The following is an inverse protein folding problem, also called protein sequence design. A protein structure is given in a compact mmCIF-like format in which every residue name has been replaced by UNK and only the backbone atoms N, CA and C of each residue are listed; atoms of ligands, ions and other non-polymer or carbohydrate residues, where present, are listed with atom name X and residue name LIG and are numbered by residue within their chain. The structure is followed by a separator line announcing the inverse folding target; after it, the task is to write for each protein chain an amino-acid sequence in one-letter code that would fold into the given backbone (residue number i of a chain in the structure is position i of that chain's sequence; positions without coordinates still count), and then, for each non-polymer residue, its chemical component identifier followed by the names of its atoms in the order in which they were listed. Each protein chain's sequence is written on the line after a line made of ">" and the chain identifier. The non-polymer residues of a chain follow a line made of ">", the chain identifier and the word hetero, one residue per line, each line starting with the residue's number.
data_IF_833430595775
#
_entry.id   IF_833430595775
#
_cell.length_a   1.000
_cell.length_b   1.000
_cell.length_c   1.000
_cell.angle_alpha   90.00
_cell.angle_beta   90.00
_cell.angle_gamma   90.00
#
_symmetry.space_group_name_H-M   'P 1'
#
loop_
_entity.id
_entity.type
_entity.pdbx_description
1 polymer ?
#
# COMPACT_ATOMS: atom_id res chain seq x y z
N UNK A 1 -5.85 7.45 -35.86
CA UNK A 1 -4.67 7.67 -34.34
C UNK A 1 -5.14 6.55 -33.16
N UNK A 2 -3.99 5.95 -32.21
CA UNK A 2 -4.45 5.69 -30.69
C UNK A 2 -5.27 6.65 -30.07
N UNK A 3 -5.94 6.33 -29.44
CA UNK A 3 -6.94 7.32 -28.52
C UNK A 3 -5.63 7.72 -27.65
N UNK A 4 -5.69 9.07 -27.27
CA UNK A 4 -5.00 9.57 -26.28
C UNK A 4 -5.23 8.93 -24.93
N UNK A 5 -4.03 8.61 -24.13
CA UNK A 5 -4.49 8.20 -22.78
C UNK A 5 -5.24 8.93 -21.98
N UNK A 6 -5.76 8.74 -20.90
CA UNK A 6 -6.41 9.76 -19.95
C UNK A 6 -5.46 9.73 -19.24
N UNK A 7 -4.94 10.88 -18.70
CA UNK A 7 -4.58 11.26 -17.11
C UNK A 7 -5.51 10.57 -16.00
N UNK A 8 -4.41 10.78 -14.78
CA UNK A 8 -5.17 10.36 -13.93
C UNK A 8 -6.44 11.16 -13.07
N UNK A 9 -6.19 12.67 -13.42
CA UNK A 9 -7.47 13.41 -12.84
C UNK A 9 -8.33 13.76 -13.87
N UNK A 10 -7.82 13.69 -15.33
CA UNK A 10 -9.30 13.04 -16.23
C UNK A 10 -9.82 11.87 -16.15
N UNK A 11 -9.36 10.90 -15.74
CA UNK A 11 -10.59 10.00 -15.27
C UNK A 11 -11.15 10.11 -14.22
N UNK A 12 -10.66 10.10 -13.17
CA UNK A 12 -11.33 10.66 -11.58
C UNK A 12 -12.28 11.89 -12.00
N UNK A 13 -11.84 13.02 -12.74
CA UNK A 13 -12.78 14.06 -12.85
C UNK A 13 -14.06 13.43 -13.57
N UNK A 14 -14.17 12.43 -14.64
CA UNK A 14 -14.87 12.29 -15.22
C UNK A 14 -15.36 10.79 -14.91
N UNK A 15 -15.46 10.73 -13.31
CA UNK A 15 -16.00 9.59 -12.44
C UNK A 15 -15.88 8.45 -12.96
N UNK A 16 -14.52 8.39 -13.67
CA UNK A 16 -14.10 6.16 -13.55
C UNK A 16 -13.50 6.37 -12.00
N UNK A 17 -13.47 4.39 -11.78
CA UNK A 17 -13.51 4.06 -10.75
C UNK A 17 -11.67 3.57 -11.65
N UNK A 18 -10.73 4.18 -11.11
CA UNK A 18 -9.11 3.72 -11.01
C UNK A 18 -8.79 3.18 -9.99
N UNK A 19 -8.31 1.70 -10.46
CA UNK A 19 -7.98 0.53 -10.16
C UNK A 19 -6.66 0.69 -9.68
N UNK A 20 -6.00 0.21 -8.22
CA UNK A 20 -4.52 0.34 -7.74
C UNK A 20 -4.07 -0.63 -8.16
N UNK A 21 -2.81 -1.12 -8.29
CA UNK A 21 -2.17 -2.47 -8.31
C UNK A 21 -2.18 -2.62 -6.50
N UNK A 22 -1.14 -3.67 -6.28
CA UNK A 22 -1.41 -4.50 -4.75
C UNK A 22 0.05 -4.66 -4.47
N UNK A 23 0.51 -5.38 -3.66
CA UNK A 23 1.69 -5.40 -2.67
C UNK A 23 3.05 -6.10 -3.42
N UNK A 24 3.67 -5.46 -3.99
CA UNK A 24 4.81 -5.59 -5.05
C UNK A 24 5.75 -6.42 -3.43
N UNK A 25 6.36 -5.53 -3.23
CA UNK A 25 7.27 -5.95 -1.58
C UNK A 25 6.88 -7.00 -1.30
N UNK A 26 5.80 -7.43 -0.55
CA UNK A 26 5.34 -8.59 -0.10
C UNK A 26 5.48 -9.89 -0.98
N UNK A 27 5.01 -9.51 -2.08
CA UNK A 27 4.46 -10.59 -3.27
C UNK A 27 5.75 -11.13 -3.55
N UNK A 28 7.37 -10.16 -3.75
CA UNK A 28 8.33 -10.43 -4.36
C UNK A 28 9.03 -11.08 -3.38
N UNK A 29 8.83 -10.91 -1.87
CA UNK A 29 9.47 -11.61 -1.18
C UNK A 29 8.97 -13.20 -0.63
N UNK A 30 7.99 -13.48 -0.67
CA UNK A 30 7.50 -14.96 -0.61
C UNK A 30 8.00 -15.61 -2.65
N UNK A 31 8.17 -14.87 -3.14
CA UNK A 31 8.64 -15.08 -4.74
C UNK A 31 10.28 -15.25 -4.79
N UNK A 32 10.82 -15.12 -3.34
CA UNK A 32 12.33 -14.90 -3.62
C UNK A 32 13.21 -13.74 -3.74
N UNK A 33 12.46 -12.88 -4.48
CA UNK A 33 13.67 -12.03 -5.25
C UNK A 33 13.77 -10.15 -4.17
N UNK A 34 12.93 -10.12 -2.70
CA UNK A 34 13.39 -9.08 -1.82
C UNK A 34 13.34 -9.91 -0.59
N UNK A 35 14.37 -8.76 0.32
CA UNK A 35 14.63 -9.83 1.51
C UNK A 35 13.76 -9.23 2.62
N UNK A 36 13.17 -9.94 3.85
CA UNK A 36 12.24 -9.37 4.63
C UNK A 36 13.48 -8.90 5.76
N UNK A 37 12.84 -8.04 6.02
CA UNK A 37 14.02 -6.40 7.15
C UNK A 37 14.22 -5.90 6.01
N UNK A 38 15.23 -5.72 5.25
CA UNK A 38 15.59 -4.22 4.62
C UNK A 38 14.35 -3.86 3.58
N UNK A 39 13.35 -4.94 3.05
CA UNK A 39 12.89 -4.44 2.33
C UNK A 39 12.67 -3.87 0.54
N UNK A 40 14.34 -3.99 0.42
CA UNK A 40 14.83 -3.21 -0.60
C UNK A 40 14.12 -3.78 -2.48
N UNK A 41 14.32 -3.03 -3.15
CA UNK A 41 13.88 -2.98 -4.32
C UNK A 41 14.79 -3.42 -5.64
N UNK A 42 16.49 -3.69 -4.75
CA UNK A 42 17.56 -4.18 -6.03
C UNK A 42 17.09 -5.69 -6.95
N UNK A 43 16.02 -6.35 -6.62
CA UNK A 43 15.40 -6.99 -8.04
C UNK A 43 14.93 -6.43 -9.45
N UNK A 44 14.74 -4.50 -8.84
CA UNK A 44 14.74 -4.35 -10.19
C UNK A 44 16.02 -4.27 -11.50
N UNK A 45 17.21 -4.21 -10.65
CA UNK A 45 18.17 -4.46 -11.32
C UNK A 45 18.99 -6.06 -11.64
N UNK A 46 18.46 -6.63 -11.09
CA UNK A 46 19.08 -7.94 -10.27
C UNK A 46 18.15 -9.14 -11.25
N UNK A 47 16.72 -8.67 -11.01
CA UNK A 47 16.22 -9.82 -11.67
C UNK A 47 14.96 -9.11 -12.04
N UNK A 48 15.17 -8.42 -13.03
CA UNK A 48 13.70 -7.45 -13.71
C UNK A 48 12.90 -8.44 -14.31
N UNK A 49 12.84 -9.28 -14.18
CA UNK A 49 12.26 -10.08 -15.36
C UNK A 49 11.00 -10.39 -14.27
N UNK A 50 11.59 -10.42 -12.86
CA UNK A 50 10.61 -10.74 -11.95
C UNK A 50 9.64 -10.04 -11.69
N UNK A 51 9.94 -8.73 -11.40
CA UNK A 51 9.28 -7.59 -11.14
C UNK A 51 8.58 -7.09 -12.20
N UNK A 52 8.96 -7.32 -13.59
CA UNK A 52 7.57 -7.05 -14.93
C UNK A 52 7.06 -7.94 -15.35
N UNK A 53 7.13 -9.06 -14.34
CA UNK A 53 6.29 -10.51 -14.54
C UNK A 53 5.25 -10.08 -13.60
N UNK A 54 5.59 -9.32 -12.09
CA UNK A 54 4.12 -8.92 -11.03
C UNK A 54 4.29 -7.84 -11.76
N UNK A 55 4.61 -6.93 -12.26
CA UNK A 55 3.36 -5.86 -13.13
C UNK A 55 2.51 -6.08 -14.21
N UNK A 56 2.56 -7.17 -14.89
CA UNK A 56 2.43 -7.56 -15.49
C UNK A 56 0.68 -8.38 -15.49
N UNK A 57 1.17 -9.26 -14.16
CA UNK A 57 0.29 -9.78 -13.55
C UNK A 57 -0.58 -8.85 -12.58
N UNK A 58 -0.63 -7.55 -11.90
CA UNK A 58 -1.50 -6.66 -11.66
C UNK A 58 -2.26 -5.80 -13.12
N UNK A 59 -1.17 -5.12 -13.77
CA UNK A 59 -2.28 -5.18 -15.25
C UNK A 59 -3.23 -5.90 -15.88
N UNK A 60 -3.26 -7.12 -15.80
CA UNK A 60 -4.04 -8.34 -16.47
C UNK A 60 -4.93 -8.60 -15.41
N UNK A 61 -4.70 -8.69 -13.99
CA UNK A 61 -5.55 -8.06 -12.71
C UNK A 61 -6.53 -7.22 -13.43
N UNK A 62 -6.18 -6.25 -13.87
CA UNK A 62 -7.23 -5.10 -14.20
C UNK A 62 -6.72 -3.75 -13.55
N UNK A 63 -5.41 -3.55 -12.87
CA UNK A 63 -4.92 -2.81 -12.32
C UNK A 63 -4.89 -1.37 -13.79
N UNK A 64 -5.81 -0.07 -13.40
CA UNK A 64 -4.66 1.02 -14.08
C UNK A 64 -3.55 1.92 -13.36
N UNK A 65 -2.93 1.27 -12.74
CA UNK A 65 -1.40 2.54 -12.07
C UNK A 65 -0.38 0.99 -12.21
N UNK A 66 0.63 1.19 -12.78
CA UNK A 66 1.96 1.00 -12.07
C UNK A 66 2.31 1.64 -11.47
N UNK A 67 2.70 1.71 -10.50
CA UNK A 67 3.07 2.10 -9.35
C UNK A 67 5.11 1.72 -9.05
N UNK A 68 5.46 2.65 -9.12
CA UNK A 68 7.24 2.03 -9.57
C UNK A 68 7.83 1.52 -8.00
N UNK A 69 8.54 0.42 -8.12
CA UNK A 69 8.67 -0.16 -7.56
C UNK A 69 10.28 0.26 -7.05
N UNK A 70 9.74 1.64 -6.08
CA UNK A 70 10.95 2.55 -5.34
C UNK A 70 10.58 2.97 -3.99
N UNK A 71 9.62 2.25 -3.52
CA UNK A 71 9.62 2.53 -2.04
C UNK A 71 10.06 2.90 -1.52
N UNK A 72 11.21 1.78 -0.94
CA UNK A 72 12.82 2.35 0.25
C UNK A 72 14.03 1.83 -0.59
N UNK A 73 13.86 2.86 -1.93
CA UNK A 73 15.28 3.20 -2.79
C UNK A 73 15.52 4.44 -2.23
N UNK A 74 15.51 5.24 -1.40
CA UNK A 74 16.07 6.34 -0.94
C UNK A 74 17.44 6.24 -0.45
N UNK A 75 18.75 7.03 -0.60
CA UNK A 75 20.01 6.57 -0.25
C UNK A 75 20.32 6.42 1.40
N UNK A 76 19.46 7.15 2.14
CA UNK A 76 19.44 6.94 3.56
C UNK A 76 18.54 5.79 3.77
N UNK A 77 17.88 5.10 3.24
CA UNK A 77 17.07 3.74 3.37
C UNK A 77 18.13 2.41 2.76
N UNK A 78 18.89 3.10 1.58
CA UNK A 78 19.89 1.62 1.17
C UNK A 78 21.40 1.96 1.53
N UNK A 79 21.54 2.70 2.77
CA UNK A 79 23.11 2.53 2.87
C UNK A 79 22.73 2.55 4.64
N UNK A 80 21.51 1.90 5.05
CA UNK A 80 20.91 1.42 6.35
C UNK A 80 20.66 -0.13 6.04
N UNK A 81 21.58 -0.38 7.33
CA UNK A 81 21.03 -1.91 7.53
C UNK A 81 22.43 -3.23 7.02
N UNK A 82 23.77 -2.45 6.78
CA UNK A 82 25.18 -3.47 6.23
C UNK A 82 24.89 -3.72 4.70
N UNK A 83 24.18 -2.86 4.37
CA UNK A 83 24.20 -3.54 2.59
C UNK A 83 25.31 -2.93 1.67
N UNK A 84 26.67 -3.81 1.45
CA UNK A 84 27.34 -3.10 0.39
C UNK A 84 26.62 -2.59 -0.65
N UNK A 85 26.17 -1.66 -1.43
CA UNK A 85 25.36 -1.30 -2.64
C UNK A 85 26.36 -1.17 -3.67
N UNK A 86 26.01 -2.18 -4.43
CA UNK A 86 26.41 -2.53 -5.69
C UNK A 86 25.92 -1.42 -6.50
N UNK A 87 24.83 -1.07 -6.51
CA UNK A 87 23.83 0.08 -7.14
C UNK A 87 23.33 1.26 -6.59
N UNK A 88 23.44 2.27 -6.58
CA UNK A 88 22.50 3.60 -6.36
C UNK A 88 21.27 3.63 -6.51
N UNK A 89 20.62 4.23 -5.36
CA UNK A 89 19.40 4.46 -5.31
C UNK A 89 18.60 5.02 -7.03
N UNK A 90 19.40 6.09 -7.35
CA UNK A 90 19.23 6.15 -8.77
C UNK A 90 19.29 5.42 -9.59
N UNK A 91 20.05 4.25 -9.61
CA UNK A 91 20.13 2.94 -10.95
C UNK A 91 18.93 2.46 -10.85
N UNK A 92 18.67 1.73 -9.09
CA UNK A 92 17.31 1.34 -8.66
C UNK A 92 16.09 2.06 -9.33
N UNK A 93 15.77 3.36 -8.98
CA UNK A 93 14.37 4.09 -8.92
C UNK A 93 14.49 4.18 -11.19
N UNK A 94 15.54 4.14 -11.71
CA UNK A 94 15.42 4.53 -13.10
C UNK A 94 15.22 3.36 -14.10
N UNK A 95 15.66 1.89 -13.19
CA UNK A 95 15.05 0.55 -13.71
C UNK A 95 13.84 0.40 -13.28
N UNK A 96 13.09 0.61 -12.12
CA UNK A 96 12.19 0.49 -12.14
C UNK A 96 10.76 1.20 -12.28
N UNK A 97 10.92 2.46 -12.88
CA UNK A 97 10.15 3.33 -13.73
C UNK A 97 10.11 2.81 -14.94
N UNK A 98 11.85 2.20 -15.77
CA UNK A 98 11.33 1.91 -17.01
C UNK A 98 10.68 0.53 -17.13
N UNK A 99 10.70 -0.20 -16.09
CA UNK A 99 9.72 -1.52 -15.86
C UNK A 99 8.37 -1.16 -15.89
N UNK A 100 7.85 -0.35 -15.01
CA UNK A 100 6.82 0.16 -14.65
C UNK A 100 5.52 0.55 -16.09
N UNK A 101 6.84 1.22 -16.67
CA UNK A 101 6.53 1.87 -17.89
C UNK A 101 6.13 1.08 -18.97
N UNK A 102 7.00 0.49 -19.69
CA UNK A 102 7.13 -0.81 -20.49
C UNK A 102 5.61 -1.43 -19.94
N UNK A 103 5.34 -2.08 -18.90
CA UNK A 103 4.09 -2.87 -18.77
C UNK A 103 3.00 -1.80 -18.51
N UNK A 104 3.05 -0.81 -18.28
CA UNK A 104 1.81 0.57 -18.21
C UNK A 104 1.26 0.30 -19.97
N UNK A 105 2.57 0.12 -20.57
CA UNK A 105 2.32 0.60 -22.14
C UNK A 105 1.87 -0.52 -22.99
N UNK A 106 1.50 -2.03 -22.20
CA UNK A 106 1.44 -3.11 -22.51
C UNK A 106 -0.40 -3.13 -22.65
N UNK A 107 -1.12 -2.03 -21.83
CA UNK A 107 -3.10 -1.54 -21.36
C UNK A 107 -3.09 -0.51 -20.95
N UNK A 108 -4.13 -0.56 -20.49
CA UNK A 108 -4.60 1.14 -19.78
C UNK A 108 -4.19 1.22 -18.45
N UNK A 109 -3.25 1.88 -18.29
CA UNK A 109 -2.55 1.78 -16.94
C UNK A 109 -1.45 2.65 -17.21
N UNK A 110 -1.65 3.76 -15.85
CA UNK A 110 -0.32 4.89 -15.61
C UNK A 110 0.28 4.52 -14.89
N UNK A 111 1.87 4.91 -15.11
CA UNK A 111 2.94 4.82 -14.25
C UNK A 111 2.91 6.20 -12.79
N UNK A 112 2.92 6.00 -11.82
CA UNK A 112 2.78 6.82 -10.97
C UNK A 112 4.40 6.21 -9.97
N UNK A 113 5.23 7.93 -9.60
CA UNK A 113 6.41 7.78 -9.13
C UNK A 113 6.05 7.70 -7.26
N UNK A 114 6.17 6.81 -6.62
CA UNK A 114 6.32 6.84 -5.25
C UNK A 114 7.39 7.16 -4.02
N UNK A 115 7.20 8.46 -3.21
CA UNK A 115 8.09 8.36 -2.13
C UNK A 115 7.22 8.15 -0.84
N UNK A 116 7.82 7.71 -0.13
CA UNK A 116 6.99 7.27 1.51
C UNK A 116 7.96 7.67 2.57
N UNK A 117 7.39 7.81 3.86
CA UNK A 117 8.53 8.50 4.92
C UNK A 117 9.70 7.85 5.62
N UNK A 118 10.77 8.80 5.84
CA UNK A 118 12.12 8.78 5.91
C UNK A 118 12.48 8.49 7.30
N UNK A 119 13.41 7.23 7.26
CA UNK A 119 14.08 7.00 8.90
C UNK A 119 15.00 8.81 9.24
N UNK A 120 15.25 9.43 8.21
CA UNK A 120 16.17 10.95 8.62
C UNK A 120 14.37 11.89 9.55
N UNK A 121 13.21 11.52 8.96
CA UNK A 121 12.59 12.08 10.12
C UNK A 121 12.61 11.93 11.48
N UNK A 122 12.22 10.15 11.85
CA UNK A 122 12.22 9.88 12.91
C UNK A 122 13.39 10.14 13.66
N UNK A 123 14.48 10.40 12.89
CA UNK A 123 15.41 10.61 13.81
C UNK A 123 16.16 12.47 14.00
N UNK A 124 14.93 13.32 13.94
CA UNK A 124 14.69 14.73 13.64
C UNK A 124 16.10 15.39 13.36
N UNK A 125 16.00 14.98 11.62
CA UNK A 125 16.43 16.15 10.86
C UNK A 125 15.76 17.03 10.57
N UNK A 126 16.60 18.14 10.07
CA UNK A 126 15.65 18.99 9.42
C UNK A 126 14.48 19.01 8.51
N UNK A 127 13.82 19.89 8.17
CA UNK A 127 12.54 19.95 7.20
C UNK A 127 13.59 19.87 5.56
N UNK A 128 14.70 20.44 5.83
CA UNK A 128 15.50 20.76 4.86
C UNK A 128 16.23 19.55 4.15
N UNK A 129 16.61 18.75 4.84
CA UNK A 129 17.08 17.70 4.31
C UNK A 129 16.35 16.56 4.27
N UNK A 130 15.17 16.35 4.83
CA UNK A 130 13.94 15.58 4.86
C UNK A 130 13.22 15.90 3.28
N UNK A 131 13.38 17.11 3.04
CA UNK A 131 12.62 17.22 1.39
C UNK A 131 13.89 17.56 0.47
N UNK A 132 15.15 17.18 0.66
CA UNK A 132 16.12 17.03 -0.11
C UNK A 132 15.64 15.55 -0.87
N UNK A 133 15.94 14.71 0.29
CA UNK A 133 15.46 13.49 -0.22
C UNK A 133 14.20 13.00 -0.81
N UNK A 134 13.43 13.70 -0.77
CA UNK A 134 12.25 13.89 -1.61
C UNK A 134 12.27 13.73 -2.78
N UNK A 135 13.08 15.23 -3.48
CA UNK A 135 13.45 15.67 -4.00
C UNK A 135 14.13 15.00 -4.86
N UNK A 136 15.29 14.49 -4.17
CA UNK A 136 16.15 13.46 -5.47
C UNK A 136 15.49 12.62 -6.03
N UNK A 137 14.42 11.60 -5.11
CA UNK A 137 13.48 10.87 -6.24
C UNK A 137 12.79 11.16 -6.88
N UNK A 138 12.17 12.80 -6.55
CA UNK A 138 11.16 13.01 -7.61
C UNK A 138 11.80 13.68 -8.67
N UNK A 139 13.27 13.76 -8.81
CA UNK A 139 13.94 14.25 -9.58
C UNK A 139 14.11 13.12 -11.16
N UNK A 140 14.25 11.79 -10.42
CA UNK A 140 14.22 10.56 -11.31
C UNK A 140 13.09 10.56 -11.83
N UNK A 141 11.81 10.04 -11.56
CA UNK A 141 10.42 10.46 -11.59
C UNK A 141 9.99 11.21 -12.91
N UNK A 142 10.03 12.04 -12.91
CA UNK A 142 10.10 13.21 -13.68
C UNK A 142 10.96 13.01 -14.73
N UNK A 143 12.45 13.06 -14.53
CA UNK A 143 13.45 12.35 -15.91
C UNK A 143 12.76 11.62 -16.71
N UNK A 144 12.33 10.63 -15.71
CA UNK A 144 10.95 9.09 -16.34
C UNK A 144 9.65 9.64 -17.02
N UNK A 145 9.67 10.40 -16.59
CA UNK A 145 7.94 10.93 -17.06
C UNK A 145 6.85 10.33 -16.60
N UNK A 146 7.21 9.91 -15.36
CA UNK A 146 5.67 9.08 -15.04
C UNK A 146 4.59 10.25 -15.26
N UNK A 147 3.50 9.28 -15.03
CA UNK A 147 2.14 9.92 -15.30
C UNK A 147 1.71 10.93 -13.93
N UNK A 148 1.93 10.71 -12.79
CA UNK A 148 1.53 11.03 -11.43
C UNK A 148 2.71 10.96 -10.31
N UNK A 149 2.31 11.55 -9.23
CA UNK A 149 3.40 10.89 -8.25
C UNK A 149 1.99 11.07 -7.12
N UNK A 150 3.20 10.05 -6.24
CA UNK A 150 2.28 9.59 -4.84
C UNK A 150 3.46 9.34 -3.55
N UNK A 151 2.75 10.39 -2.30
CA UNK A 151 3.05 10.15 -1.50
C UNK A 151 2.69 9.04 -0.58
N UNK A 152 3.08 7.71 -0.03
CA UNK A 152 2.09 7.27 0.52
C UNK A 152 3.12 6.63 1.87
N UNK A 153 2.81 5.76 2.66
CA UNK A 153 3.10 5.31 4.13
C UNK A 153 3.80 6.58 4.60
N UNK A 154 2.61 7.24 5.27
CA UNK A 154 3.22 8.15 5.77
C UNK A 154 2.68 7.93 7.63
N UNK A 155 3.30 7.86 8.83
CA UNK A 155 2.75 7.73 9.79
C UNK A 155 2.57 9.00 10.71
N UNK A 156 2.96 10.49 9.67
CA UNK A 156 2.83 11.54 10.49
C UNK A 156 2.62 12.76 9.51
N UNK A 157 1.08 13.13 9.39
CA UNK A 157 0.92 14.55 8.66
C UNK A 157 2.15 15.73 8.08
N UNK A 158 2.92 16.09 9.11
CA UNK A 158 3.67 16.84 9.12
C UNK A 158 4.92 16.30 7.97
N UNK A 159 5.49 15.18 8.11
CA UNK A 159 6.67 14.94 6.57
C UNK A 159 5.60 14.77 5.72
N UNK A 160 4.72 14.09 5.69
CA UNK A 160 3.27 13.99 4.25
C UNK A 160 3.69 15.18 3.52
N UNK A 161 3.09 16.21 4.49
CA UNK A 161 2.72 18.00 3.66
C UNK A 161 4.34 18.07 3.05
N UNK A 162 5.38 18.06 3.80
CA UNK A 162 6.86 17.96 2.99
C UNK A 162 7.24 17.48 1.90
N UNK A 163 6.53 16.09 1.51
CA UNK A 163 6.65 15.61 0.70
C UNK A 163 5.86 15.64 -0.46
N UNK A 164 4.11 16.21 0.11
CA UNK A 164 3.35 16.76 -1.28
C UNK A 164 4.38 18.40 -1.34
N UNK A 165 4.55 19.00 -0.62
CA UNK A 165 5.22 20.20 -1.42
C UNK A 165 6.20 19.96 -2.13
N UNK A 166 7.22 18.91 -2.14
CA UNK A 166 8.10 18.69 -2.83
C UNK A 166 7.33 18.51 -4.70
N UNK A 167 6.32 17.40 -3.99
CA UNK A 167 6.53 16.93 -5.34
C UNK A 167 5.71 17.27 -6.57
N UNK A 168 4.87 18.39 -5.18
CA UNK A 168 4.22 19.55 -6.60
C UNK A 168 4.84 20.31 -7.03
N UNK A 169 6.28 20.73 -7.15
CA UNK A 169 7.09 21.57 -8.19
C UNK A 169 7.77 20.18 -8.79
N UNK A 170 7.36 19.75 -9.18
CA UNK A 170 7.41 18.44 -10.67
C UNK A 170 6.44 18.67 -11.43
N UNK A 171 5.45 19.22 -11.31
CA UNK A 171 4.19 19.94 -12.06
C UNK A 171 3.47 18.56 -13.03
N UNK A 172 3.49 17.46 -11.67
CA UNK A 172 2.16 16.37 -12.29
C UNK A 172 1.51 16.54 -11.02
N UNK A 173 0.11 15.70 -11.33
CA UNK A 173 -0.78 15.58 -10.16
C UNK A 173 0.05 14.74 -9.52
N UNK A 174 -1.28 15.00 -7.98
CA UNK A 174 0.07 14.49 -6.48
C UNK A 174 -0.89 13.71 -6.03
N UNK A 175 -0.95 12.13 -5.69
CA UNK A 175 -1.68 11.63 -4.98
C UNK A 175 -0.75 11.74 -3.10
N UNK A 176 -1.69 11.32 -2.17
CA UNK A 176 -0.97 11.72 -1.00
C UNK A 176 -1.86 10.09 -0.21
N UNK A 177 -1.67 9.52 0.15
CA UNK A 177 -2.17 8.72 1.30
C UNK A 177 -1.05 8.27 2.62
N UNK A 178 -1.90 7.95 3.93
CA UNK A 178 -1.28 7.99 5.30
C UNK A 178 -1.26 6.36 5.60
N UNK A 179 -0.26 5.59 6.18
CA UNK A 179 0.01 4.32 6.86
C UNK A 179 -0.99 4.53 8.60
N UNK A 180 -2.18 5.26 8.72
CA UNK A 180 -3.14 5.58 9.83
C UNK A 180 -4.19 5.26 10.07
N UNK A 181 -4.96 4.60 11.03
CA UNK A 181 -5.87 4.41 11.46
C UNK A 181 -7.43 5.29 11.80
N UNK A 182 -8.55 5.30 12.07
CA UNK A 182 -9.36 6.22 12.64
C UNK A 182 -9.26 6.99 13.93
N UNK A 183 -8.06 6.51 14.70
CA UNK A 183 -7.58 7.33 15.80
C UNK A 183 -6.48 8.34 15.10
N UNK A 184 -6.22 8.83 14.36
CA UNK A 184 -5.31 9.49 13.74
C UNK A 184 -3.73 8.86 13.20
N UNK A 185 -2.77 10.21 13.36
CA UNK A 185 -1.80 10.35 13.05
C UNK A 185 -0.59 9.97 14.16
N UNK A 186 0.62 9.57 14.13
CA UNK A 186 0.93 9.63 15.23
C UNK A 186 1.61 10.70 16.07
N UNK A 187 1.26 11.65 15.60
CA UNK A 187 0.91 13.03 16.94
C UNK A 187 -0.75 13.19 17.45
N UNK A 188 -1.51 12.68 17.04
CA UNK A 188 -2.78 12.79 17.33
C UNK A 188 -3.79 13.41 16.44
N UNK A 189 -3.33 14.16 15.58
CA UNK A 189 -3.73 14.79 14.46
C UNK A 189 -5.05 13.50 13.44
N UNK A 190 -6.63 14.17 13.82
CA UNK A 190 -7.86 13.36 13.33
C UNK A 190 -7.34 12.85 11.89
N UNK A 191 -7.97 12.14 11.52
CA UNK A 191 -7.60 11.76 9.50
C UNK A 191 -8.65 13.07 8.97
N UNK A 192 -9.32 13.43 9.54
CA UNK A 192 -10.18 14.72 9.04
C UNK A 192 -9.26 15.74 9.01
N UNK A 193 -8.30 15.90 9.74
CA UNK A 193 -7.41 17.62 9.41
C UNK A 193 -6.14 16.79 9.20
N UNK A 194 -5.82 15.70 8.71
CA UNK A 194 -5.05 15.42 8.44
C UNK A 194 -4.64 15.22 6.31
N UNK A 195 -6.34 14.82 6.32
CA UNK A 195 -6.98 15.21 4.49
C UNK A 195 -7.01 16.49 4.41
N UNK A 196 -6.93 17.76 5.42
CA UNK A 196 -7.19 18.87 4.96
C UNK A 196 -5.72 19.56 4.99
N UNK A 197 -5.10 19.35 5.12
CA UNK A 197 -3.71 19.44 5.46
C UNK A 197 -3.00 19.16 3.99
N UNK A 198 -3.04 18.27 4.00
CA UNK A 198 -2.38 17.78 2.69
C UNK A 198 -3.22 17.96 1.25
N UNK A 199 -4.69 18.52 0.94
CA UNK A 199 -4.90 19.15 0.51
C UNK A 199 -4.64 20.75 0.15
N UNK A 200 -3.98 20.99 1.28
CA UNK A 200 -3.85 22.86 1.23
C UNK A 200 -1.98 22.65 0.97
N UNK A 201 -1.59 21.34 0.97
CA UNK A 201 -0.25 21.27 0.84
C UNK A 201 -0.09 21.27 -0.89
N UNK A 202 -1.33 20.71 -1.01
CA UNK A 202 -1.62 20.24 -2.50
C UNK A 202 -1.72 19.14 -3.17
N UNK A 203 -1.80 18.42 -2.58
CA UNK A 203 -2.41 16.85 -3.32
C UNK A 203 -3.64 16.82 -3.62
N UNK A 204 -4.28 16.27 -4.75
CA UNK A 204 -5.40 16.28 -5.49
C UNK A 204 -6.41 15.15 -5.18
N UNK A 205 -5.36 13.95 -4.75
CA UNK A 205 -5.71 12.81 -4.19
C UNK A 205 -5.73 12.29 -3.30
N UNK A 206 -6.32 12.39 -2.39
CA UNK A 206 -5.97 11.87 -0.70
C UNK A 206 -6.88 10.72 -0.07
N UNK A 207 -5.90 9.79 0.73
CA UNK A 207 -6.50 8.72 1.35
C UNK A 207 -5.48 8.11 2.30
N UNK A 208 -5.99 6.85 3.04
CA UNK A 208 -4.93 5.99 3.56
C UNK A 208 -4.63 4.55 2.66
N UNK A 209 -3.21 4.45 2.95
CA UNK A 209 -2.28 2.98 2.65
C UNK A 209 -1.81 1.90 3.37
N UNK A 210 -1.96 1.11 3.55
CA UNK A 210 -0.86 -0.20 4.10
C UNK A 210 -1.36 0.00 5.42
N UNK A 211 -0.72 -0.64 7.11
CA UNK A 211 -0.95 -1.00 8.63
C UNK A 211 -2.77 -1.56 9.06
N UNK A 212 -3.52 -1.42 8.06
CA UNK A 212 -5.04 -1.93 9.00
C UNK A 212 -5.41 -2.44 7.60
N UNK A 213 -6.84 -3.09 7.68
CA UNK A 213 -7.57 -4.09 7.09
C UNK A 213 -8.49 -3.19 6.29
N UNK A 214 -8.96 -3.48 5.47
CA UNK A 214 -9.84 -2.62 4.33
C UNK A 214 -10.77 -1.89 5.05
N UNK A 215 -11.76 -2.32 5.92
CA UNK A 215 -12.97 -1.89 6.61
C UNK A 215 -12.52 -0.32 7.46
N UNK A 216 -11.20 -0.79 8.24
CA UNK A 216 -10.40 0.15 9.14
C UNK A 216 -10.04 1.29 8.14
N UNK A 217 -9.39 0.80 7.27
CA UNK A 217 -9.26 1.81 6.15
C UNK A 217 -10.10 2.77 5.36
N UNK A 218 -11.49 2.26 5.12
CA UNK A 218 -12.17 2.79 4.03
C UNK A 218 -12.88 3.30 5.49
N UNK A 219 -12.94 3.59 6.69
CA UNK A 219 -13.93 4.11 7.75
C UNK A 219 -12.60 5.09 8.08
N UNK A 220 -11.66 5.41 7.55
CA UNK A 220 -10.36 6.32 7.56
C UNK A 220 -11.03 7.42 6.92
N UNK A 221 -10.50 6.85 5.49
CA UNK A 221 -10.79 7.63 4.44
C UNK A 221 -12.51 8.54 4.43
N UNK A 222 -13.51 7.86 5.18
CA UNK A 222 -14.74 8.22 5.29
C UNK A 222 -14.73 9.68 6.41
N UNK A 223 -13.59 9.51 7.47
CA UNK A 223 -13.73 10.75 8.14
C UNK A 223 -12.54 11.67 7.41
N UNK A 224 -11.50 11.34 6.76
CA UNK A 224 -10.90 12.28 5.93
C UNK A 224 -12.00 13.07 4.78
N UNK A 225 -13.10 12.20 4.33
CA UNK A 225 -14.06 12.80 3.01
C UNK A 225 -14.52 14.06 3.96
N UNK A 226 -15.07 13.66 5.31
CA UNK A 226 -15.85 14.12 5.70
C UNK A 226 -15.26 15.68 6.49
N UNK A 227 -14.01 15.83 6.73
CA UNK A 227 -12.95 16.98 6.97
C UNK A 227 -13.02 18.19 5.98
N UNK A 228 -12.57 16.90 4.65
CA UNK A 228 -12.45 17.47 3.38
C UNK A 228 -13.46 18.84 2.71
N UNK A 229 -14.94 17.75 2.95
CA UNK A 229 -16.43 18.46 2.81
C UNK A 229 -16.51 19.83 3.48
N UNK A 230 -16.33 19.39 5.12
CA UNK A 230 -16.33 20.67 6.26
C UNK A 230 -15.73 21.87 5.88
N UNK A 231 -14.28 21.28 4.94
CA UNK A 231 -13.31 22.58 5.14
C UNK A 231 -13.43 23.30 3.56
N UNK A 232 -14.87 22.74 3.26
CA UNK A 232 -15.11 23.51 1.78
C UNK A 232 -13.98 23.36 1.02
N UNK A 233 -13.11 22.73 0.71
CA UNK A 233 -12.08 21.99 -0.12
C UNK A 233 -13.08 20.79 -1.36
N UNK A 234 -12.34 20.47 -2.04
CA UNK A 234 -12.31 19.67 -3.03
C UNK A 234 -10.99 18.90 -3.18
N UNK A 235 -11.39 17.04 -3.05
CA UNK A 235 -10.20 16.21 -3.08
C UNK A 235 -10.65 15.04 -3.98
N UNK A 236 -9.84 14.16 -4.82
CA UNK A 236 -10.46 13.01 -5.19
C UNK A 236 -9.63 11.99 -3.81
N UNK A 237 -10.50 10.67 -3.88
CA UNK A 237 -10.41 9.93 -2.64
C UNK A 237 -9.52 8.61 -3.06
N UNK A 238 -9.02 8.09 -2.32
CA UNK A 238 -8.11 6.83 -2.79
C UNK A 238 -7.80 5.71 -1.27
N UNK A 239 -7.79 4.51 -1.52
CA UNK A 239 -7.80 3.61 -0.61
C UNK A 239 -6.86 2.34 -1.28
N UNK A 240 -5.63 1.89 -0.18
CA UNK A 240 -5.12 0.51 -0.29
C UNK A 240 -4.47 0.06 0.91
N UNK A 241 -5.64 -0.67 1.23
CA UNK A 241 -5.69 -1.24 2.73
C UNK A 241 -4.20 -2.63 2.24
N UNK A 242 -4.34 -3.28 4.00
CA UNK A 242 -3.63 -4.69 3.80
C UNK A 242 -4.68 -5.43 3.30
N UNK A 243 -4.10 -7.02 2.40
CA UNK A 243 -4.55 -7.85 2.54
C UNK A 243 -4.71 -9.16 3.64
N UNK A 244 -4.41 -8.47 4.99
CA UNK A 244 -4.89 -8.99 6.03
C UNK A 244 -5.66 -8.69 6.98
N UNK A 245 -7.00 -9.69 7.60
CA UNK A 245 -7.27 -9.23 8.83
C UNK A 245 -6.89 -8.69 9.92
N UNK A 246 -6.87 -7.53 10.42
CA UNK A 246 -6.15 -6.96 11.70
C UNK A 246 -6.92 -5.92 12.71
N UNK A 247 -8.28 -6.86 13.29
CA UNK A 247 -8.99 -6.65 13.92
C UNK A 247 -8.50 -6.19 15.80
N UNK A 248 -7.20 -6.64 15.81
CA UNK A 248 -6.48 -6.54 16.96
C UNK A 248 -5.41 -5.34 16.55
N UNK A 249 -5.24 -4.94 15.40
CA UNK A 249 -4.42 -3.83 15.68
C UNK A 249 -4.59 -2.16 16.72
N UNK A 250 -3.39 -2.22 17.09
CA UNK A 250 -4.09 -0.30 17.89
C UNK A 250 -3.08 0.33 16.83
N UNK A 251 -3.27 1.37 17.22
CA UNK A 251 -2.82 2.89 16.33
C UNK A 251 -1.67 2.75 15.55
N UNK A 252 -0.86 1.67 15.53
CA UNK A 252 0.40 1.79 15.02
C UNK A 252 0.54 0.72 13.85
N UNK A 253 -0.76 0.02 14.13
CA UNK A 253 -0.95 -1.30 12.58
C UNK A 253 -0.63 -2.49 12.99
N UNK A 254 -0.39 -3.39 11.64
CA UNK A 254 0.34 -4.52 11.91
C UNK A 254 1.28 -4.33 11.80
N UNK A 255 2.28 -3.93 12.10
CA UNK A 255 3.81 -4.04 12.50
C UNK A 255 4.10 -4.78 14.07
N UNK A 256 3.22 -3.89 14.98
CA UNK A 256 3.15 -4.29 16.09
C UNK A 256 2.32 -6.16 16.34
N UNK A 257 1.87 -6.16 15.59
CA UNK A 257 1.19 -7.88 15.93
C UNK A 257 2.59 -8.79 15.70
N UNK A 258 2.66 -9.32 16.56
CA UNK A 258 3.73 -10.65 16.61
C UNK A 258 3.31 -11.43 15.95
N UNK A 259 2.60 -12.02 14.52
CA UNK A 259 2.86 -12.19 13.43
C UNK A 259 3.33 -11.37 12.95
N UNK A 260 3.65 -10.22 12.49
CA UNK A 260 4.72 -9.30 11.43
C UNK A 260 6.04 -10.19 11.70
N UNK A 261 6.68 -10.13 10.14
CA UNK A 261 6.08 -10.21 8.71
C UNK A 261 5.91 -11.93 8.61
N UNK A 262 5.85 -12.89 9.43
CA UNK A 262 6.85 -14.37 8.80
C UNK A 262 5.21 -15.35 9.42
N UNK A 263 3.98 -14.72 10.35
CA UNK A 263 3.10 -15.64 10.52
C UNK A 263 1.51 -14.38 10.14
N UNK A 264 1.61 -14.25 9.01
CA UNK A 264 0.41 -13.19 8.90
C UNK A 264 -0.84 -13.95 7.59
N UNK A 265 -0.59 -15.06 7.91
CA UNK A 265 -0.82 -16.50 6.43
C UNK A 265 -2.31 -16.92 6.81
N UNK A 266 -2.87 -16.42 8.14
CA UNK A 266 -4.01 -16.95 8.90
C UNK A 266 -5.22 -15.60 8.49
N UNK A 267 -4.33 -14.66 7.76
CA UNK A 267 -5.22 -13.18 8.25
C UNK A 267 -5.20 -12.98 6.67
N UNK A 268 -4.97 -13.67 5.42
CA UNK A 268 -4.63 -13.10 4.21
C UNK A 268 -6.25 -13.23 3.92
N UNK A 269 -6.26 -12.29 3.50
CA UNK A 269 -8.31 -11.70 2.52
C UNK A 269 -8.38 -12.86 1.77
N UNK A 270 -9.93 -13.49 1.62
CA UNK A 270 -9.95 -14.15 -0.05
C UNK A 270 -10.50 -12.82 -0.76
N UNK A 271 -10.86 -13.07 -1.78
CA UNK A 271 -11.50 -12.54 -3.01
C UNK A 271 -12.84 -12.26 -2.53
N UNK A 272 -13.32 -12.83 -1.94
CA UNK A 272 -15.09 -12.24 -1.15
C UNK A 272 -15.04 -11.37 -0.26
N UNK A 273 -13.86 -11.52 0.27
CA UNK A 273 -13.41 -10.05 1.43
C UNK A 273 -13.28 -9.10 0.48
N UNK A 274 -12.20 -9.09 -0.97
CA UNK A 274 -12.13 -8.12 -1.51
C UNK A 274 -13.67 -7.43 -2.38
N UNK A 275 -14.66 -8.31 -3.30
CA UNK A 275 -15.64 -7.72 -3.23
C UNK A 275 -16.26 -6.71 -2.04
N UNK A 276 -16.10 -7.34 -1.50
CA UNK A 276 -17.30 -6.46 -0.18
C UNK A 276 -16.62 -5.35 0.40
N UNK A 277 -15.00 -5.49 0.18
CA UNK A 277 -14.40 -4.00 0.46
C UNK A 277 -14.52 -3.18 -0.55
N UNK A 278 -14.35 -3.98 -1.89
CA UNK A 278 -14.49 -2.79 -3.34
C UNK A 278 -15.60 -2.17 -3.30
N UNK A 279 -16.82 -2.96 -2.86
CA UNK A 279 -18.09 -2.42 -2.75
C UNK A 279 -18.65 -1.41 -1.77
N UNK A 280 -17.56 -1.31 -1.00
CA UNK A 280 -18.09 -0.37 0.45
C UNK A 280 -17.23 0.96 0.30
N UNK A 281 -15.70 1.00 -0.31
CA UNK A 281 -15.18 1.67 -0.78
C UNK A 281 -15.92 2.74 -1.78
N UNK A 282 -16.55 1.75 -2.89
CA UNK A 282 -16.99 2.86 -3.92
C UNK A 282 -18.00 3.49 -3.00
N UNK A 283 -19.39 2.69 -2.55
CA UNK A 283 -20.41 3.52 -1.61
C UNK A 283 -20.45 4.46 -0.89
N UNK A 284 -18.76 4.75 -0.31
CA UNK A 284 -17.81 6.05 0.51
C UNK A 284 -17.85 6.96 -0.35
N UNK A 285 -17.64 6.67 -1.71
CA UNK A 285 -17.64 7.98 -2.76
C UNK A 285 -15.65 7.93 -3.04
N UNK A 286 -14.98 6.88 -3.10
CA UNK A 286 -13.85 6.46 -3.06
C UNK A 286 -13.61 6.21 -4.81
N UNK A 287 -12.96 6.89 -5.06
CA UNK A 287 -12.51 6.50 -6.60
C UNK A 287 -11.54 5.51 -7.34
N UNK A 288 -10.04 6.33 -6.44
CA UNK A 288 -8.79 5.22 -6.73
C UNK A 288 -9.05 3.76 -5.45
N UNK A 289 -9.40 2.69 -5.82
CA UNK A 289 -9.55 1.50 -5.38
C UNK A 289 -8.31 0.53 -4.97
N UNK A 290 -7.38 -0.13 -4.34
CA UNK A 290 -6.49 -0.51 -5.01
C UNK A 290 -5.68 -1.54 -3.33
N UNK A 291 -4.97 -1.96 -3.18
CA UNK A 291 -4.41 -2.39 -2.49
C UNK A 291 -3.09 -2.63 -1.97
N UNK A 292 -2.58 -2.55 -0.53
CA UNK A 292 -1.13 -3.10 -0.42
C UNK A 292 -0.46 -3.81 0.22
N UNK A 293 0.46 -4.08 1.08
CA UNK A 293 0.89 -5.69 1.62
C UNK A 293 -0.15 -6.54 1.67
N UNK A 294 0.22 -7.64 0.84
CA UNK A 294 -0.76 -9.02 1.01
C UNK A 294 -1.55 -8.60 0.11
N UNK A 295 -1.75 -7.72 -0.72
CA UNK A 295 -2.53 -7.73 -1.97
C UNK A 295 -1.86 -8.74 -3.38
N UNK A 296 -2.13 -9.62 -3.41
CA UNK A 296 -1.68 -10.95 -4.90
C UNK A 296 -2.33 -10.43 -5.93
N UNK A 297 -2.20 -10.52 -7.27
CA UNK A 297 -3.02 -10.43 -8.47
C UNK A 297 -4.65 -10.68 -8.53
N UNK A 298 -4.57 -11.91 -7.47
CA UNK A 298 -6.39 -12.34 -7.76
C UNK A 298 -7.54 -11.40 -6.50
N UNK A 299 -6.54 -10.44 -6.25
CA UNK A 299 -7.77 -9.64 -4.57
C UNK A 299 -7.73 -8.36 -5.74
N UNK A 300 -6.59 -7.80 -6.33
CA UNK A 300 -6.54 -6.76 -7.72
C UNK A 300 -7.85 -7.38 -8.71
N UNK A 301 -7.98 -8.08 -8.76
CA UNK A 301 -9.17 -8.73 -10.16
C UNK A 301 -10.53 -9.33 -8.92
N UNK A 302 -10.45 -9.36 -7.92
CA UNK A 302 -11.74 -9.23 -7.91
C UNK A 302 -12.34 -7.86 -7.10
N UNK A 303 -11.10 -7.14 -6.61
CA UNK A 303 -11.85 -5.48 -7.19
C UNK A 303 -12.52 -5.02 -8.02
N UNK A 304 -11.42 -5.09 -9.27
CA UNK A 304 -12.23 -4.92 -11.02
C UNK A 304 -12.90 -5.71 -11.19
N UNK A 305 -13.68 -6.85 -10.98
CA UNK A 305 -14.52 -7.37 -10.90
C UNK A 305 -15.60 -7.38 -10.37
N UNK A 306 -16.09 -6.90 -8.69
CA UNK A 306 -16.86 -6.34 -8.23
C UNK A 306 -17.63 -5.31 -8.85
N UNK A 307 -16.06 -3.71 -9.52
CA UNK A 307 -16.98 -2.95 -9.92
C UNK A 307 -16.87 -2.76 -11.42
N UNK A 308 -17.30 -4.43 -12.00
CA UNK A 308 -17.23 -4.01 -13.63
C UNK A 308 -18.45 -3.54 -13.99
N UNK A 309 -19.65 -3.66 -13.05
CA UNK A 309 -20.94 -3.07 -13.44
C UNK A 309 -20.59 -1.63 -13.48
N UNK A 310 -20.00 -0.77 -13.03
CA UNK A 310 -19.94 0.63 -12.93
C UNK A 310 -19.32 0.78 -14.17
N UNK A 311 -17.73 -0.39 -14.02
CA UNK A 311 -16.61 0.19 -15.03
C UNK A 311 -17.00 0.43 -16.68
N UNK A 312 -17.67 -0.57 -16.36
CA UNK A 312 -18.82 -1.23 -17.80
C UNK A 312 -17.26 -2.20 -18.59
N UNK A 313 -16.26 -2.69 -17.74
CA UNK A 313 -15.47 -3.46 -18.71
C UNK A 313 -15.25 -4.89 -16.91
N UNK A 314 -14.51 -5.92 -17.78
CA UNK A 314 -13.76 -7.17 -17.02
C UNK A 314 -12.62 -6.91 -17.39
N UNK A 315 -11.92 -6.94 -16.04
CA UNK A 315 -10.36 -7.10 -16.85
C UNK A 315 -9.82 -8.48 -16.67
N UNK A 316 -9.08 -8.66 -17.94
CA UNK A 316 -8.42 -10.09 -18.61
C UNK A 316 -8.21 -10.74 -17.89
N UNK A 317 -7.86 -10.66 -16.66
CA UNK A 317 -7.37 -11.97 -15.62
C UNK A 317 -8.57 -12.57 -15.23
N UNK A 318 -9.73 -12.56 -15.81
CA UNK A 318 -11.36 -12.95 -15.77
C UNK A 318 -11.44 -13.99 -16.49
N UNK A 319 -10.82 -13.76 -17.66
CA UNK A 319 -11.04 -14.79 -18.77
C UNK A 319 -10.78 -16.73 -18.03
N UNK A 320 -10.25 -16.30 -17.01
CA UNK A 320 -9.13 -17.68 -16.14
C UNK A 320 -10.25 -17.25 -14.87
N UNK A 321 -11.61 -16.99 -14.63
CA UNK A 321 -12.15 -17.14 -13.99
C UNK A 321 -13.92 -17.21 -14.00
N UNK A 322 -14.40 -17.87 -13.04
CA UNK A 322 -15.79 -17.69 -12.94
C UNK A 322 -16.45 -16.88 -12.02
N UNK A 323 -17.65 -15.65 -12.03
CA UNK A 323 -17.52 -14.94 -11.52
C UNK A 323 -18.60 -15.85 -10.09
N UNK A 324 -18.11 -15.40 -9.08
CA UNK A 324 -18.95 -15.87 -7.64
C UNK A 324 -19.04 -17.76 -7.73
N UNK A 325 -17.91 -18.26 -8.03
CA UNK A 325 -17.33 -19.93 -8.38
C UNK A 325 -17.95 -20.59 -9.60
N UNK A 326 -19.22 -19.90 -10.38
CA UNK A 326 -19.33 -20.42 -11.76
C UNK A 326 -19.06 -21.36 -12.18
N UNK A 327 -17.42 -20.99 -12.69
CA UNK A 327 -16.72 -22.32 -12.84
C UNK A 327 -16.87 -23.67 -11.74
N UNK A 328 -17.15 -23.78 -11.22
CA UNK A 328 -17.63 -25.04 -10.15
C UNK A 328 -18.76 -25.79 -10.71
N UNK A 329 -19.89 -25.37 -11.25
CA UNK A 329 -21.26 -25.82 -11.88
C UNK A 329 -21.23 -27.20 -12.99
N UNK A 330 -19.62 -27.32 -13.17
CA UNK A 330 -19.29 -28.56 -14.20
C UNK A 330 -18.62 -29.61 -13.17
N UNK A 331 -18.57 -29.31 -11.91
CA UNK A 331 -17.91 -30.61 -11.05
C UNK A 331 -18.80 -31.52 -10.78
N UNK A 332 -17.86 -32.89 -10.62
CA UNK A 332 -18.25 -34.04 -10.38
C UNK A 332 -19.84 -34.42 -9.35
N UNK A 333 -19.37 -33.51 -8.33
CA UNK A 333 -19.49 -34.29 -6.86
C UNK A 333 -20.79 -32.25 -6.88
N UNK A 334 -21.96 -32.94 -6.22
CA UNK A 334 -23.20 -31.85 -5.87
C UNK A 334 -22.39 -30.95 -4.78
N UNK A 335 -22.27 -31.79 -3.62
CA UNK A 335 -21.93 -30.34 -2.83
C UNK A 335 -20.90 -29.28 -3.21
N UNK A 336 -19.96 -29.67 -4.25
CA UNK A 336 -18.90 -28.57 -4.92
C UNK A 336 -20.06 -27.39 -5.86
N UNK A 337 -20.67 -28.25 -6.85
CA UNK A 337 -21.27 -27.27 -7.62
C UNK A 337 -22.48 -26.28 -6.98
N UNK A 338 -22.88 -26.87 -5.80
CA UNK A 338 -23.89 -26.06 -4.87
C UNK A 338 -23.22 -24.89 -4.56
N UNK A 339 -21.95 -24.84 -4.22
CA UNK A 339 -21.07 -23.63 -4.14
C UNK A 339 -21.03 -22.50 -5.08
N UNK A 340 -21.47 -22.66 -6.34
CA UNK A 340 -21.44 -21.78 -7.64
C UNK A 340 -22.83 -20.76 -7.50
N UNK A 341 -22.14 -19.91 -6.26
CA UNK A 341 -23.64 -19.04 -5.97
C UNK A 341 -22.86 -17.99 -5.37
N UNK A 342 -23.37 -16.50 -5.58
CA UNK A 342 -22.72 -15.92 -4.68
C UNK A 342 -23.26 -15.67 -3.48
N UNK A 343 -24.49 -16.30 -2.67
CA UNK A 343 -25.18 -16.50 -1.29
C UNK A 343 -24.40 -17.52 -0.62
N UNK A 344 -23.63 -18.69 -1.07
CA UNK A 344 -22.72 -19.35 -0.27
C UNK A 344 -21.49 -19.34 -0.24
N UNK A 345 -20.81 -18.01 -1.20
CA UNK A 345 -19.62 -17.37 -0.64
C UNK A 345 -19.71 -16.21 0.08
N UNK A 346 -20.55 -15.35 0.19
CA UNK A 346 -20.56 -14.35 0.88
C UNK A 346 -21.20 -14.70 2.05
N UNK A 347 -21.52 -15.72 2.99
CA UNK A 347 -21.81 -16.18 3.66
C UNK A 347 -21.23 -17.28 4.35
N UNK A 348 -20.27 -18.20 3.96
CA UNK A 348 -18.85 -18.82 4.16
C UNK A 348 -18.24 -18.17 4.93
N UNK A 349 -18.31 -18.70 6.41
CA UNK A 349 -17.03 -18.13 7.33
C UNK A 349 -16.25 -19.43 7.11
N UNK A 350 -14.75 -19.05 6.25
CA UNK A 350 -13.90 -19.85 6.12
C UNK A 350 -13.17 -20.28 7.94
N UNK A 351 -13.36 -21.87 8.22
CA UNK A 351 -12.08 -22.05 9.22
C UNK A 351 -10.91 -21.58 9.15
N UNK A 352 -10.13 -21.85 10.47
CA UNK A 352 -8.68 -21.03 10.60
C UNK A 352 -7.70 -22.19 10.11
N UNK A 353 -8.63 -23.62 10.48
CA UNK A 353 -7.83 -24.64 10.40
C UNK A 353 -6.53 -24.99 11.54
N UNK A 354 -6.43 -24.31 12.48
CA UNK A 354 -5.81 -24.57 13.54
C UNK A 354 -5.82 -23.88 15.01
N UNK A 355 -6.72 -24.85 15.48
CA UNK A 355 -7.51 -25.12 16.81
C UNK A 355 -6.98 -25.17 17.68
N UNK A 356 -5.46 -24.76 18.06
CA UNK A 356 -4.94 -24.19 19.20
C UNK A 356 -4.48 -23.05 19.05
N UNK A 357 -4.16 -22.11 17.81
CA UNK A 357 -4.19 -21.01 18.06
C UNK A 357 -5.44 -19.84 18.10
N UNK A 358 -5.02 -19.15 18.84
CA UNK A 358 -6.20 -18.06 19.03
C UNK A 358 -6.75 -17.19 18.17
N UNK A 359 -7.73 -16.63 17.69
CA UNK A 359 -8.47 -15.80 16.56
C UNK A 359 -7.99 -14.58 16.25
N UNK A 360 -7.44 -13.69 17.68
CA UNK A 360 -6.80 -12.61 17.86
C UNK A 360 -5.58 -12.35 18.51
N UNK A 361 -4.46 -11.83 18.82
CA UNK A 361 -3.36 -11.45 19.36
C UNK A 361 -3.08 -9.87 20.05
N UNK A 362 -2.01 -9.86 21.02
CA UNK A 362 -1.80 -8.52 21.38
C UNK A 362 -0.89 -8.33 21.11
N UNK A 363 -0.90 -6.50 20.34
CA UNK A 363 0.36 -5.94 19.66
C UNK A 363 1.48 -5.63 20.73
N UNK A 364 2.54 -5.82 20.40
CA UNK A 364 3.86 -5.22 21.05
C UNK A 364 3.41 -3.65 20.99
N UNK A 365 3.44 -2.59 21.82
CA UNK A 365 3.55 -1.34 22.30
C UNK A 365 4.26 -1.13 23.20
N UNK A 366 5.16 -0.55 22.57
CA UNK A 366 6.60 0.15 24.13
C UNK A 366 6.59 1.64 23.74
N UNK A 367 5.64 1.77 23.51
CA UNK A 367 4.98 3.61 23.66
C UNK A 367 6.26 4.43 23.50
N UNK A 368 6.89 4.10 21.85
CA UNK A 368 8.15 4.52 21.44
C UNK A 368 7.38 5.34 20.26
N UNK A 369 7.87 6.85 20.37
CA UNK A 369 7.61 7.19 18.82
C UNK A 369 8.73 8.54 18.60
N UNK A 370 8.63 9.16 17.22
CA UNK A 370 9.78 9.97 16.50
C UNK A 370 10.59 10.64 18.17
N UNK A 371 12.05 10.45 17.87
CA UNK A 371 12.63 11.09 18.70
C UNK A 371 13.43 10.22 19.77
N UNK A 372 12.47 9.03 19.85
CA UNK A 372 13.17 7.97 20.84
C UNK A 372 14.57 7.42 20.65
N UNK A 373 15.38 7.09 21.49
CA UNK A 373 16.59 6.92 21.45
C UNK A 373 16.37 5.38 20.66
N UNK A 374 15.42 4.81 20.82
CA UNK A 374 15.41 3.10 20.63
C UNK A 374 14.67 2.89 18.71
N UNK A 375 14.24 3.97 18.18
CA UNK A 375 13.86 4.42 17.04
C UNK A 375 15.05 4.95 15.74
N UNK A 376 16.50 5.39 16.25
CA UNK A 376 17.18 5.44 15.87
C UNK A 376 17.92 4.17 14.94
N UNK A 377 18.54 4.59 13.61
CA UNK A 377 18.62 3.77 12.64
C UNK A 377 20.02 3.45 12.72
N UNK A 378 20.80 2.15 13.21
CA UNK A 378 22.17 2.19 12.92
C UNK A 378 22.63 1.38 11.34
N UNK A 379 23.80 1.60 11.36
CA UNK A 379 24.47 1.39 9.90
C UNK A 379 24.84 -0.14 9.92
N UNK A 380 24.72 -0.29 11.30
CA UNK A 380 25.28 -2.00 11.49
C UNK A 380 24.30 -2.64 11.65
N UNK A 381 24.16 -4.07 12.15
CA UNK A 381 23.05 -4.68 12.48
C UNK A 381 23.18 -4.99 14.09
N UNK A 382 21.98 -4.71 14.45
CA UNK A 382 21.45 -4.65 16.21
C UNK A 382 22.48 -5.22 16.94
N UNK A 383 23.24 -4.69 17.68
CA UNK A 383 24.47 -5.00 18.71
C UNK A 383 24.18 -6.07 19.76
N UNK A 384 24.42 -6.93 19.92
CA UNK A 384 24.02 -8.01 21.23
C UNK A 384 23.62 -7.50 22.21
N UNK A 385 24.36 -6.42 22.74
CA UNK A 385 23.93 -5.50 23.75
C UNK A 385 22.69 -4.47 23.68
N UNK A 386 22.14 -4.09 21.98
CA UNK A 386 20.96 -3.83 22.06
C UNK A 386 19.78 -4.04 21.73
N UNK A 387 20.30 -5.92 21.21
CA UNK A 387 19.21 -6.80 21.44
C UNK A 387 18.55 -7.06 22.96
N UNK A 388 19.90 -7.09 23.62
CA UNK A 388 19.68 -7.46 25.09
C UNK A 388 18.64 -6.63 25.23
N UNK A 389 18.82 -5.30 25.21
CA UNK A 389 17.68 -4.02 25.75
C UNK A 389 16.55 -4.05 25.42
N UNK A 390 16.60 -4.23 23.93
CA UNK A 390 15.01 -4.70 23.42
C UNK A 390 14.57 -5.89 24.16
N UNK A 391 15.15 -7.07 24.04
CA UNK A 391 15.02 -8.24 24.84
C UNK A 391 13.83 -8.05 26.28
N UNK A 392 15.48 -7.30 26.86
CA UNK A 392 14.67 -6.72 28.36
C UNK A 392 13.30 -5.83 28.58
N UNK A 393 13.26 -5.10 27.32
CA UNK A 393 11.66 -4.26 26.97
C UNK A 393 11.01 -5.41 26.97
N UNK A 394 11.07 -6.12 26.08
CA UNK A 394 10.04 -7.44 25.68
C UNK A 394 9.20 -8.31 26.98
N UNK A 395 10.23 -8.53 27.69
CA UNK A 395 9.91 -9.18 29.11
C UNK A 395 9.43 -8.56 29.82
N UNK A 396 9.52 -6.89 30.13
CA UNK A 396 8.96 -6.05 30.91
C UNK A 396 7.41 -5.88 30.76
N UNK A 397 7.22 -5.48 29.14
CA UNK A 397 5.57 -5.38 28.73
C UNK A 397 5.14 -6.42 29.30
N UNK A 398 5.40 -7.81 28.86
CA UNK A 398 4.65 -9.23 28.74
C UNK A 398 4.46 -9.06 30.65
N UNK A 399 5.25 -8.65 31.03
CA UNK A 399 5.10 -8.75 32.99
C UNK A 399 4.24 -7.63 33.42
N UNK A 400 3.69 -6.47 32.68
CA UNK A 400 2.98 -5.50 33.21
C UNK A 400 1.76 -5.68 32.08
N UNK A 401 1.44 -6.26 31.04
CA UNK A 401 0.19 -7.01 30.56
C UNK A 401 -0.26 -7.94 31.11
#
# INVERSE_FOLDING_TARGET
>A
MAPVKKGILERLNAGEVVIGDGGFVFALEKRGYVKAGPWTPEATVTHPEAVRQLHREFLRAGANVMQTFTFYASDDKLENRGQSLKYTGAQINEAACDLAKEVASEGDALVAGGVCQTPSYLSCKSETEVKAIFKKQMEVFIKKNVDFLIAEYFEHVEEAEWAVQVLKTGGKPVAASMCIGPEGDMHGVSPAECAVRLVKAGAQIIGVNCHFDPMTCVQAVKMMKAGVEKAGLKAHYMVQPLAYHTPDCNCQGFIDLPEFPFALEPRILTRWDMHKYAREAYKVGIRFIGGCCGFEPYHIRAVAEELAPERGIMPPGSEKHGMWGSALEMHTKPWVRARSRREYWENVMPASGRPKCPSLSTPECWGVTKGHADLLQHKEATSTQEMKHVLEMQKKAKSSA
#
